data_IF_419008152545
#
_entry.id   IF_419008152545
#
_cell.length_a   1.000
_cell.length_b   1.000
_cell.length_c   1.000
_cell.angle_alpha   90.00
_cell.angle_beta   90.00
_cell.angle_gamma   90.00
#
_symmetry.space_group_name_H-M   'P 1'
#
loop_
_entity.id
_entity.type
_entity.pdbx_description
1 polymer ?
#
# COMPACT_ATOMS: atom_id res chain seq x y z
N UNK A 1 62.97 17.00 30.87
CA UNK A 1 62.45 17.97 31.79
C UNK A 1 61.20 18.90 31.04
N UNK A 2 60.17 18.63 31.22
CA UNK A 2 58.90 19.77 31.98
C UNK A 2 57.71 18.19 32.32
N UNK A 3 56.97 19.02 32.73
CA UNK A 3 56.26 17.97 33.56
C UNK A 3 54.19 17.46 33.40
N UNK A 4 54.30 16.50 34.65
CA UNK A 4 53.18 16.05 35.03
C UNK A 4 52.01 16.71 35.12
N UNK A 5 50.96 16.94 34.87
CA UNK A 5 49.53 17.40 35.28
C UNK A 5 48.32 17.43 34.52
N UNK A 6 47.14 17.02 34.24
CA UNK A 6 46.19 16.27 35.14
C UNK A 6 45.02 16.66 35.25
N UNK A 7 43.85 15.33 35.40
CA UNK A 7 42.33 15.00 35.12
C UNK A 7 41.92 15.14 33.88
N UNK A 8 41.12 14.80 33.91
CA UNK A 8 39.47 13.98 34.44
C UNK A 8 38.20 13.13 33.70
N UNK A 9 38.25 11.85 34.59
CA UNK A 9 37.25 10.76 34.17
C UNK A 9 35.79 11.56 34.53
N UNK A 10 35.34 11.92 33.07
CA UNK A 10 33.90 12.38 33.36
C UNK A 10 32.78 12.09 32.81
N UNK A 11 32.06 10.92 33.24
CA UNK A 11 30.92 10.07 32.53
C UNK A 11 30.14 11.06 32.21
N UNK A 12 30.03 11.79 30.74
CA UNK A 12 28.96 11.88 30.16
C UNK A 12 28.22 10.76 30.32
N UNK A 13 27.02 10.72 30.34
CA UNK A 13 25.61 9.42 30.75
C UNK A 13 25.10 9.85 29.19
N UNK A 14 24.82 9.15 28.77
CA UNK A 14 24.12 9.17 27.14
C UNK A 14 22.04 9.60 27.46
N UNK A 15 21.78 10.46 28.20
CA UNK A 15 20.14 10.08 28.08
C UNK A 15 19.52 10.99 26.73
N UNK A 16 19.33 9.47 26.27
CA UNK A 16 18.73 9.43 25.34
C UNK A 16 16.90 9.20 25.01
N UNK A 17 16.58 10.47 25.44
CA UNK A 17 15.25 11.07 25.15
C UNK A 17 14.98 11.39 23.77
N UNK A 18 14.32 10.08 23.45
CA UNK A 18 13.44 10.03 22.37
C UNK A 18 11.97 9.96 22.64
N UNK A 19 11.38 11.52 22.18
CA UNK A 19 10.44 11.96 22.82
C UNK A 19 9.57 11.46 21.20
N UNK A 20 8.96 10.35 21.11
CA UNK A 20 8.70 9.62 20.34
C UNK A 20 7.07 10.11 20.83
N UNK A 21 6.50 11.35 19.88
CA UNK A 21 5.58 11.76 20.18
C UNK A 21 4.43 10.92 19.34
N UNK A 22 3.56 10.05 20.22
CA UNK A 22 2.25 9.07 19.96
C UNK A 22 1.54 9.83 19.27
N UNK A 23 1.96 9.78 17.63
CA UNK A 23 0.72 10.39 17.05
C UNK A 23 0.03 8.76 16.83
N UNK A 24 -0.58 8.40 17.20
CA UNK A 24 -1.78 7.53 17.15
C UNK A 24 -1.78 8.08 16.16
N UNK A 25 -2.00 7.08 15.11
CA UNK A 25 -2.66 6.64 13.39
C UNK A 25 -4.02 6.76 14.55
N UNK A 26 -4.84 7.68 13.95
CA UNK A 26 -6.28 6.83 14.67
C UNK A 26 -6.28 5.94 13.50
N UNK A 27 -6.30 4.79 14.26
CA UNK A 27 -6.60 3.35 13.30
C UNK A 27 -7.68 3.57 13.04
N UNK A 28 -7.92 3.79 11.63
CA UNK A 28 -8.90 4.18 10.82
C UNK A 28 -9.13 2.80 10.29
N UNK A 29 -10.12 2.18 11.54
CA UNK A 29 -10.97 1.28 10.88
C UNK A 29 -11.40 2.04 9.81
N UNK A 30 -10.64 1.56 8.42
CA UNK A 30 -11.33 2.14 6.93
C UNK A 30 -12.52 0.65 6.65
N UNK A 31 -13.36 0.73 7.70
CA UNK A 31 -14.37 0.19 8.03
C UNK A 31 -15.29 -0.30 6.59
N UNK A 32 -15.68 -1.44 5.96
CA UNK A 32 -16.37 -1.60 5.18
C UNK A 32 -17.03 -0.89 3.91
N UNK A 33 -17.47 0.36 4.68
CA UNK A 33 -18.16 1.52 4.43
C UNK A 33 -17.56 2.85 3.60
N UNK A 34 -16.17 2.72 3.19
CA UNK A 34 -15.68 3.74 2.43
C UNK A 34 -16.02 2.94 0.95
N UNK A 35 -17.24 3.88 0.40
CA UNK A 35 -16.97 3.40 -1.07
C UNK A 35 -15.91 3.63 -2.11
N UNK A 36 -16.23 2.37 -3.01
CA UNK A 36 -14.54 2.22 -3.93
C UNK A 36 -14.35 3.06 -4.69
N UNK A 37 -15.25 4.16 -5.09
CA UNK A 37 -14.54 5.27 -5.98
C UNK A 37 -14.31 6.32 -5.07
N UNK A 38 -14.35 6.59 -3.79
CA UNK A 38 -13.78 7.48 -3.27
C UNK A 38 -12.17 7.03 -2.93
N UNK A 39 -12.12 5.33 -2.37
CA UNK A 39 -10.43 4.74 -2.76
C UNK A 39 -9.30 5.00 -4.17
N UNK A 40 -10.28 5.29 -5.00
CA UNK A 40 -9.79 5.55 -6.42
C UNK A 40 -9.73 6.42 -6.70
N UNK A 41 -10.15 7.79 -6.15
CA UNK A 41 -10.19 9.07 -6.04
C UNK A 41 -8.71 9.37 -4.99
N UNK A 42 -8.34 8.84 -4.45
CA UNK A 42 -7.21 9.11 -3.15
C UNK A 42 -5.77 8.09 -4.42
N UNK A 43 -6.37 6.85 -4.90
CA UNK A 43 -5.07 6.00 -5.71
C UNK A 43 -5.14 7.20 -7.00
N UNK A 44 -5.66 8.01 -7.23
CA UNK A 44 -5.31 9.02 -8.43
C UNK A 44 -4.82 10.15 -8.22
N UNK A 45 -5.14 10.48 -6.68
CA UNK A 45 -3.54 11.63 -6.17
C UNK A 45 -2.44 10.88 -5.85
N UNK A 46 -2.36 9.95 -5.36
CA UNK A 46 -1.11 9.28 -4.34
C UNK A 46 -0.23 8.46 -5.77
N UNK A 47 -0.65 7.53 -6.74
CA UNK A 47 -0.49 6.82 -7.32
C UNK A 47 -1.44 6.71 -8.72
N UNK A 48 -1.17 7.55 -9.48
CA UNK A 48 -2.21 7.36 -10.67
C UNK A 48 -2.23 6.01 -11.27
N UNK A 49 -1.37 5.41 -11.70
CA UNK A 49 -1.07 4.02 -12.30
C UNK A 49 -1.76 2.76 -11.12
N UNK A 50 -1.76 3.06 -10.11
CA UNK A 50 -2.12 2.53 -9.12
C UNK A 50 -3.64 2.58 -9.44
N UNK A 51 -4.44 3.61 -9.69
CA UNK A 51 -6.05 3.64 -10.05
C UNK A 51 -6.28 3.30 -11.10
N UNK A 52 -5.58 3.37 -12.32
CA UNK A 52 -6.04 2.62 -13.82
C UNK A 52 -5.27 1.44 -13.45
N UNK A 53 -4.54 0.40 -12.38
CA UNK A 53 -4.81 -0.82 -12.30
C UNK A 53 -5.52 -1.23 -11.60
N UNK A 54 -6.21 -1.36 -10.59
CA UNK A 54 -7.12 -0.74 -9.98
C UNK A 54 -8.45 -0.99 -10.33
N UNK A 55 -9.03 0.04 -11.54
CA UNK A 55 -10.00 0.06 -12.60
C UNK A 55 -10.02 -1.00 -13.69
N UNK A 56 -9.17 -1.58 -14.16
CA UNK A 56 -8.77 -2.73 -14.94
C UNK A 56 -9.17 -3.81 -13.90
N UNK A 57 -8.83 -3.95 -13.11
CA UNK A 57 -8.67 -5.15 -11.94
C UNK A 57 -10.03 -5.34 -11.77
N UNK A 58 -10.72 -4.49 -11.56
CA UNK A 58 -12.32 -4.42 -11.13
C UNK A 58 -13.44 -4.53 -12.11
N UNK A 59 -12.73 -4.03 -13.11
CA UNK A 59 -13.86 -4.49 -14.56
C UNK A 59 -13.18 -5.92 -14.84
N UNK A 60 -12.07 -6.46 -15.27
CA UNK A 60 -11.73 -7.83 -15.06
C UNK A 60 -12.11 -8.66 -13.98
N UNK A 61 -12.53 -8.54 -12.43
CA UNK A 61 -12.93 -8.97 -11.54
C UNK A 61 -14.51 -9.08 -11.74
N UNK A 62 -15.21 -8.41 -11.61
CA UNK A 62 -16.82 -8.22 -12.06
C UNK A 62 -16.99 -9.36 -13.37
N UNK A 63 -16.14 -9.31 -14.46
CA UNK A 63 -16.78 -10.22 -15.52
C UNK A 63 -16.31 -11.01 -15.71
N UNK A 64 -14.65 -12.05 -14.58
CA UNK A 64 -14.82 -13.03 -14.25
C UNK A 64 -15.72 -13.76 -13.25
N UNK A 65 -15.93 -12.65 -12.27
CA UNK A 65 -16.35 -13.37 -10.69
C UNK A 65 -17.92 -13.25 -10.32
N UNK A 66 -18.17 -12.42 -11.79
CA UNK A 66 -19.80 -12.49 -11.41
C UNK A 66 -20.55 -11.20 -10.80
N UNK A 67 -19.67 -10.88 -9.80
CA UNK A 67 -19.99 -10.02 -8.73
C UNK A 67 -18.94 -8.58 -8.83
N UNK A 68 -19.54 -7.72 -8.25
CA UNK A 68 -18.37 -6.13 -7.69
C UNK A 68 -17.91 -6.92 -6.56
N UNK A 69 -16.29 -6.61 -6.43
CA UNK A 69 -15.47 -6.58 -5.60
C UNK A 69 -15.52 -5.58 -4.43
N UNK A 70 -15.76 -5.23 -3.28
CA UNK A 70 -15.97 -4.35 -2.04
C UNK A 70 -14.53 -3.74 -2.15
N UNK A 71 -14.81 -2.58 -1.63
CA UNK A 71 -13.59 -1.91 -1.14
C UNK A 71 -12.50 -2.37 -0.48
N UNK A 72 -12.89 -2.98 0.56
CA UNK A 72 -11.72 -3.65 1.48
C UNK A 72 -11.13 -5.02 0.71
N UNK A 73 -11.87 -5.77 0.06
CA UNK A 73 -11.25 -6.71 -0.59
C UNK A 73 -9.92 -6.24 -1.73
N UNK A 74 -10.21 -5.27 -2.71
CA UNK A 74 -8.91 -4.30 -3.38
C UNK A 74 -8.26 -3.69 -2.34
N UNK A 75 -8.24 -3.24 -1.51
CA UNK A 75 -7.91 -2.48 -0.07
C UNK A 75 -6.91 -3.85 0.71
N UNK A 76 -6.93 -5.10 0.51
CA UNK A 76 -6.42 -6.37 0.95
C UNK A 76 -5.54 -6.72 -0.21
N UNK A 77 -6.26 -6.86 -1.09
CA UNK A 77 -5.23 -7.03 -2.79
C UNK A 77 -3.93 -5.93 -2.98
N UNK A 78 -4.51 -4.81 -2.33
CA UNK A 78 -2.87 -3.87 -2.23
C UNK A 78 -1.76 -4.49 -1.43
N UNK A 79 -2.56 -4.81 -0.51
CA UNK A 79 -1.78 -4.53 1.23
C UNK A 79 -0.94 -6.17 1.78
N UNK A 80 -1.79 -7.25 1.00
CA UNK A 80 -1.47 -8.50 1.48
C UNK A 80 0.39 -8.90 1.01
N UNK A 81 1.02 -8.89 1.81
CA UNK A 81 2.62 -8.79 1.66
C UNK A 81 3.19 -8.11 0.30
N UNK A 82 2.78 -8.53 -0.64
CA UNK A 82 4.04 -7.44 -1.76
C UNK A 82 2.67 -6.86 -2.61
N UNK A 83 1.25 -7.62 -2.23
CA UNK A 83 0.46 -7.31 -3.20
C UNK A 83 -0.26 -8.34 -3.69
N UNK A 84 -1.57 -8.56 -4.43
CA UNK A 84 -1.88 -9.47 -5.22
C UNK A 84 -0.87 -9.19 -6.74
N UNK A 85 -0.39 -10.59 -7.21
CA UNK A 85 0.47 -10.00 -8.29
C UNK A 85 -0.32 -10.49 -9.56
N UNK A 86 -1.21 -10.55 -9.48
CA UNK A 86 -2.16 -10.22 -10.85
C UNK A 86 -2.80 -8.57 -10.90
N UNK A 87 -2.85 -7.89 -9.59
CA UNK A 87 -3.35 -6.86 -9.49
C UNK A 87 -1.86 -5.68 -9.47
N UNK A 88 -0.67 -6.01 -9.23
CA UNK A 88 0.32 -5.47 -9.49
C UNK A 88 0.94 -5.48 -10.63
N UNK A 89 0.96 -6.79 -11.37
CA UNK A 89 0.98 -6.49 -12.71
C UNK A 89 0.13 -5.74 -13.74
N UNK A 90 -1.45 -6.05 -13.12
CA UNK A 90 -1.96 -4.44 -14.29
C UNK A 90 -1.31 -3.12 -13.32
N UNK A 91 -1.69 -2.74 -13.03
CA UNK A 91 -0.78 -1.59 -12.03
C UNK A 91 0.58 -1.23 -13.07
N UNK A 92 1.11 -1.90 -12.97
CA UNK A 92 2.83 -1.94 -14.18
C UNK A 92 2.14 -1.65 -15.26
N UNK A 93 1.29 -2.58 -16.21
CA UNK A 93 0.99 -2.54 -17.33
C UNK A 93 0.10 -1.12 -17.83
N UNK A 94 -0.72 -0.77 -16.58
CA UNK A 94 -1.26 0.32 -16.96
C UNK A 94 -0.38 1.51 -17.23
N UNK A 95 0.74 1.74 -15.88
CA UNK A 95 1.38 3.25 -15.74
C UNK A 95 2.72 2.47 -17.51
N UNK A 96 2.98 1.12 -18.35
CA UNK A 96 3.55 1.28 -19.38
C UNK A 96 2.44 1.67 -20.90
N UNK A 97 0.76 1.84 -20.24
CA UNK A 97 -0.08 1.55 -21.51
C UNK A 97 -0.29 0.62 -22.11
N UNK A 98 0.28 -0.66 -21.89
CA UNK A 98 0.33 -2.10 -22.28
C UNK A 98 -0.96 -2.71 -22.37
N UNK A 99 -2.04 -2.17 -22.97
CA UNK A 99 -3.36 -2.67 -23.44
C UNK A 99 -3.66 -4.37 -23.82
N UNK A 100 -2.36 -5.08 -24.68
CA UNK A 100 -2.01 -6.01 -24.70
C UNK A 100 -1.84 -7.07 -23.42
N UNK A 101 -0.87 -6.78 -22.69
CA UNK A 101 -1.13 -7.27 -21.43
C UNK A 101 -1.93 -6.90 -20.51
N UNK A 102 -2.57 -6.01 -20.32
CA UNK A 102 -3.89 -5.72 -19.61
C UNK A 102 -5.17 -6.98 -19.73
N UNK A 103 -5.05 -6.49 -20.88
CA UNK A 103 -5.97 -8.00 -21.32
C UNK A 103 -6.16 -9.35 -21.42
N UNK A 104 -4.46 -9.87 -21.13
CA UNK A 104 -4.00 -11.27 -20.79
C UNK A 104 -3.82 -11.44 -19.44
N UNK A 105 -3.84 -10.44 -18.66
CA UNK A 105 -3.97 -10.27 -17.03
C UNK A 105 -5.42 -10.48 -16.97
N UNK A 106 -6.64 -9.70 -17.52
CA UNK A 106 -7.33 -9.76 -17.01
C UNK A 106 -8.23 -11.28 -17.58
N UNK A 107 -7.83 -12.03 -17.63
CA UNK A 107 -8.05 -13.75 -17.84
C UNK A 107 -7.77 -14.78 -16.46
N UNK A 108 -5.93 -13.93 -16.00
CA UNK A 108 -5.27 -14.12 -14.89
C UNK A 108 -6.12 -13.91 -13.26
N UNK A 109 -7.17 -13.40 -12.85
CA UNK A 109 -7.65 -12.71 -12.14
C UNK A 109 -8.11 -13.87 -11.43
N UNK A 110 -8.07 -13.65 -10.04
CA UNK A 110 -9.01 -14.76 -9.43
C UNK A 110 -10.08 -14.26 -8.71
N UNK A 111 -11.27 -15.52 -8.35
CA UNK A 111 -12.32 -15.41 -7.90
C UNK A 111 -12.34 -15.65 -5.98
N UNK A 112 -11.49 -15.31 -5.31
CA UNK A 112 -11.81 -15.56 -3.82
C UNK A 112 -13.62 -15.74 -3.31
N UNK A 113 -13.47 -16.35 -2.52
CA UNK A 113 -14.61 -16.24 -1.51
C UNK A 113 -14.92 -14.98 -0.79
N UNK A 114 -15.96 -14.59 -0.49
CA UNK A 114 -16.25 -12.87 0.25
C UNK A 114 -15.73 -13.02 1.44
N UNK A 115 -14.93 -11.94 1.99
CA UNK A 115 -14.42 -11.74 3.31
C UNK A 115 -15.16 -11.72 4.19
#
# INVERSE_FOLDING_TARGET
MRPLTLIAVATSIFTSVSAFAQAQPERLEFRDDVPIEVYLSLLAQVAPPARDGAEAYLAAFQSRCGRAMRTVELRRAFAEADGDPTLMAMVRASHQRDAATLQRLAAQVSCPPRS
#
